data_IF_287323210532
#
_entry.id   IF_287323210532
#
_cell.length_a   1.000
_cell.length_b   1.000
_cell.length_c   1.000
_cell.angle_alpha   90.00
_cell.angle_beta   90.00
_cell.angle_gamma   90.00
#
_symmetry.space_group_name_H-M   'P 1'
#
loop_
_entity.id
_entity.type
_entity.pdbx_description
1 polymer ?
#
# COMPACT_ATOMS: atom_id res chain seq x y z
N UNK A 1 3.72 9.49 31.26
CA UNK A 1 4.76 9.74 30.59
C UNK A 1 4.46 9.29 29.46
N UNK A 2 4.83 9.24 28.46
CA UNK A 2 4.52 8.66 26.68
C UNK A 2 6.13 8.39 26.60
N UNK A 3 5.75 6.94 26.96
CA UNK A 3 7.19 5.94 26.00
C UNK A 3 7.07 5.64 24.78
N UNK A 4 8.97 5.42 24.82
CA UNK A 4 9.30 5.35 23.15
C UNK A 4 9.63 4.31 22.95
N UNK A 5 9.41 3.15 21.88
CA UNK A 5 9.42 1.97 21.63
C UNK A 5 10.67 2.02 20.37
N UNK A 6 11.38 1.05 20.48
CA UNK A 6 12.28 0.97 18.80
C UNK A 6 12.46 -0.45 18.63
N UNK A 7 12.35 -1.13 17.30
CA UNK A 7 12.85 -1.75 16.90
C UNK A 7 14.83 -2.14 16.74
N UNK A 8 14.71 -3.13 16.80
CA UNK A 8 16.47 -3.52 16.62
C UNK A 8 17.29 -4.42 16.27
N UNK A 9 17.84 -4.73 16.09
CA UNK A 9 18.96 -6.19 15.22
C UNK A 9 18.36 -7.45 15.74
N UNK A 10 17.89 -7.01 17.48
CA UNK A 10 17.71 -8.66 18.68
C UNK A 10 16.40 -8.21 18.59
N UNK A 11 15.31 -7.44 17.83
CA UNK A 11 14.08 -6.71 18.17
C UNK A 11 13.53 -6.30 16.91
N UNK A 12 13.26 -7.26 15.56
CA UNK A 12 13.33 -7.12 14.73
C UNK A 12 11.81 -6.20 14.38
N UNK A 13 11.83 -5.84 13.00
CA UNK A 13 10.52 -5.26 12.28
C UNK A 13 10.81 -4.77 11.14
N UNK A 14 10.98 -6.29 9.93
CA UNK A 14 10.76 -5.85 8.70
C UNK A 14 9.64 -4.91 8.17
N UNK A 15 8.37 -5.50 8.39
CA UNK A 15 7.28 -4.67 8.22
C UNK A 15 7.28 -3.45 8.33
N UNK A 16 7.82 -2.89 9.78
CA UNK A 16 7.70 -1.35 10.02
C UNK A 16 8.99 -0.74 9.83
N UNK A 17 9.83 -1.38 9.32
CA UNK A 17 11.42 -0.85 8.28
C UNK A 17 11.24 -0.44 7.37
N UNK A 18 10.29 -1.66 6.71
CA UNK A 18 10.56 -1.91 5.50
C UNK A 18 9.23 -0.54 4.54
N UNK A 19 8.33 -0.63 5.28
CA UNK A 19 6.91 0.72 5.26
C UNK A 19 7.45 2.17 5.17
N UNK A 20 8.74 1.90 6.28
CA UNK A 20 9.09 3.48 6.46
C UNK A 20 10.33 3.65 5.43
N UNK A 21 11.24 2.58 4.93
CA UNK A 21 12.05 2.47 3.50
C UNK A 21 10.47 3.00 2.49
N UNK A 22 9.96 2.17 2.58
CA UNK A 22 9.12 2.62 0.98
C UNK A 22 8.75 3.88 1.02
N UNK A 23 8.27 4.60 2.05
CA UNK A 23 7.80 6.51 2.11
C UNK A 23 8.87 6.65 1.91
N UNK A 24 10.34 7.02 2.65
CA UNK A 24 11.52 8.02 2.67
C UNK A 24 11.87 7.46 0.87
N UNK A 25 11.82 6.96 0.16
CA UNK A 25 12.08 6.50 -1.12
C UNK A 25 10.93 6.96 -2.01
N UNK A 26 9.99 6.85 -1.76
CA UNK A 26 8.50 7.82 -2.63
C UNK A 26 8.92 9.32 -2.13
N UNK A 27 9.01 9.81 -0.67
CA UNK A 27 9.38 10.88 -0.87
C UNK A 27 10.43 11.88 -1.90
N UNK A 28 11.41 10.68 -1.20
CA UNK A 28 13.00 11.40 -1.67
C UNK A 28 12.61 11.89 -3.51
N UNK A 29 11.92 10.85 -4.22
CA UNK A 29 11.27 10.74 -5.74
C UNK A 29 10.57 12.57 -5.72
N UNK A 30 9.56 12.85 -4.80
CA UNK A 30 8.44 14.10 -5.09
C UNK A 30 9.62 15.03 -4.73
N UNK A 31 10.40 15.17 -3.96
CA UNK A 31 11.22 16.16 -3.24
C UNK A 31 12.35 16.92 -4.38
N UNK A 32 12.65 15.71 -5.23
CA UNK A 32 14.06 15.15 -6.09
C UNK A 32 14.34 17.41 -6.55
N UNK A 33 13.41 17.87 -7.00
CA UNK A 33 13.07 19.23 -7.66
C UNK A 33 13.37 20.30 -7.01
N UNK A 34 12.54 20.08 -5.75
CA UNK A 34 12.14 21.30 -4.82
C UNK A 34 13.18 21.42 -3.32
N UNK A 35 14.00 19.99 -3.47
CA UNK A 35 14.91 20.05 -2.13
C UNK A 35 15.52 18.68 -2.34
N UNK A 36 16.42 18.92 -3.47
CA UNK A 36 17.72 18.08 -4.02
C UNK A 36 18.26 17.14 -2.45
N UNK A 37 18.68 18.45 -1.65
CA UNK A 37 20.02 18.29 -0.57
C UNK A 37 18.78 16.97 0.71
N UNK A 38 17.77 17.19 0.81
CA UNK A 38 16.75 16.70 1.58
C UNK A 38 16.38 15.58 0.91
N UNK A 39 16.16 15.44 -0.02
CA UNK A 39 15.88 14.14 -1.09
C UNK A 39 17.21 13.18 -0.92
N UNK A 40 18.16 13.52 -1.29
CA UNK A 40 19.51 12.78 -0.53
C UNK A 40 19.34 11.84 0.78
N UNK A 41 18.82 13.09 2.07
CA UNK A 41 18.52 12.44 3.05
C UNK A 41 17.45 11.75 3.27
N UNK A 42 16.85 11.59 3.12
CA UNK A 42 15.63 11.02 2.38
C UNK A 42 15.82 9.58 2.30
N UNK A 43 16.69 9.18 0.68
CA UNK A 43 16.68 8.15 0.16
C UNK A 43 17.76 7.64 0.71
N UNK A 44 18.97 7.92 1.33
CA UNK A 44 20.11 7.82 1.78
C UNK A 44 19.09 6.78 3.40
N UNK A 45 18.50 6.98 4.09
CA UNK A 45 18.04 6.33 5.01
C UNK A 45 16.98 5.64 4.74
N UNK A 46 16.12 5.54 3.69
CA UNK A 46 15.48 4.28 3.09
C UNK A 46 16.18 3.50 2.36
N UNK A 47 17.57 3.65 1.93
CA UNK A 47 18.42 2.02 1.82
C UNK A 47 18.96 1.50 3.06
N UNK A 48 19.04 2.44 4.40
CA UNK A 48 19.55 1.97 5.29
C UNK A 48 18.32 1.35 6.12
N UNK A 49 17.13 1.49 6.18
CA UNK A 49 15.69 1.06 6.68
C UNK A 49 15.67 -0.12 5.68
N UNK A 50 15.19 -0.14 4.51
CA UNK A 50 15.73 -1.40 3.83
C UNK A 50 16.49 -2.60 4.18
N UNK A 51 17.79 -2.19 4.53
CA UNK A 51 18.86 -3.06 4.51
C UNK A 51 18.88 -3.72 5.73
N UNK A 52 18.03 -2.78 6.93
CA UNK A 52 17.64 -3.91 8.12
C UNK A 52 16.62 -5.08 7.85
N UNK A 53 15.13 -4.07 7.49
CA UNK A 53 14.31 -5.09 7.18
C UNK A 53 14.59 -6.09 6.44
N UNK A 54 15.74 -6.03 5.55
CA UNK A 54 15.56 -7.26 5.01
C UNK A 54 16.84 -8.51 5.46
N UNK A 55 17.68 -7.79 6.80
CA UNK A 55 18.58 -8.26 6.99
C UNK A 55 18.68 -9.21 8.40
N UNK A 56 17.47 -8.34 9.28
CA UNK A 56 16.94 -8.79 10.57
C UNK A 56 15.42 -8.47 10.25
N UNK A 57 15.33 -10.29 9.95
CA UNK A 57 13.67 -10.46 9.82
C UNK A 57 12.79 -10.78 10.89
N UNK A 58 11.66 -9.68 10.71
CA UNK A 58 10.52 -10.18 11.82
C UNK A 58 9.83 -9.32 12.06
N UNK A 59 8.70 -9.43 12.85
CA UNK A 59 7.58 -8.75 12.70
C UNK A 59 7.30 -7.71 13.50
N UNK A 60 7.39 -6.11 13.86
CA UNK A 60 7.72 -5.37 14.46
C UNK A 60 6.58 -5.23 15.83
N UNK A 61 5.31 -6.05 15.36
CA UNK A 61 4.77 -6.47 16.77
C UNK A 61 4.89 -7.46 17.96
N UNK A 62 5.84 -8.25 17.36
CA UNK A 62 6.75 -9.06 18.27
C UNK A 62 7.20 -8.57 19.27
N UNK A 63 8.16 -7.37 18.45
CA UNK A 63 9.20 -7.01 19.02
C UNK A 63 8.81 -5.20 19.89
N UNK A 64 7.63 -4.62 19.70
CA UNK A 64 7.07 -3.71 20.07
C UNK A 64 5.81 -3.92 20.61
N UNK A 65 4.90 -4.91 21.71
CA UNK A 65 4.43 -5.76 22.19
C UNK A 65 2.95 -4.60 22.43
N UNK A 66 3.07 -3.35 22.43
CA UNK A 66 1.76 -2.53 22.90
C UNK A 66 1.23 -2.69 21.40
N UNK A 67 2.09 -2.37 20.73
CA UNK A 67 1.30 -2.38 19.23
C UNK A 67 0.58 -2.97 18.55
N UNK A 68 0.74 -4.48 18.98
CA UNK A 68 0.13 -6.12 19.20
C UNK A 68 -1.38 -5.30 19.12
N UNK A 69 -2.03 -4.89 20.21
CA UNK A 69 -3.20 -4.38 20.25
C UNK A 69 -4.60 -3.25 19.46
N UNK A 70 -3.07 -2.81 18.73
CA UNK A 70 -3.47 -1.76 18.13
C UNK A 70 -3.51 -1.36 16.15
N UNK A 71 -2.27 -1.95 16.02
CA UNK A 71 -1.52 -2.12 14.28
C UNK A 71 -0.82 -3.34 14.37
N UNK A 72 -1.18 -4.75 15.11
CA UNK A 72 -0.59 -5.97 14.57
C UNK A 72 -0.70 -6.47 13.32
N UNK A 73 0.77 -6.34 12.63
CA UNK A 73 1.05 -6.94 11.61
C UNK A 73 0.82 -8.37 11.24
N UNK A 74 0.88 -8.48 10.22
CA UNK A 74 -0.10 -9.91 9.83
C UNK A 74 1.24 -10.77 8.88
N UNK A 75 2.28 -9.89 8.28
CA UNK A 75 3.26 -9.84 7.10
C UNK A 75 4.14 -9.16 7.31
N UNK A 76 5.61 -9.54 7.21
CA UNK A 76 6.23 -8.44 6.52
C UNK A 76 6.92 -8.74 5.17
N UNK A 77 6.36 -10.12 4.37
CA UNK A 77 6.70 -10.03 3.13
C UNK A 77 6.57 -9.28 2.33
N UNK A 78 5.65 -9.01 1.70
CA UNK A 78 5.16 -7.65 1.58
C UNK A 78 5.69 -6.46 1.06
N UNK A 79 6.15 -6.14 2.68
CA UNK A 79 6.56 -4.76 2.58
C UNK A 79 7.89 -4.50 2.49
N UNK A 80 8.39 -6.10 2.30
CA UNK A 80 9.72 -6.13 1.96
C UNK A 80 9.95 -5.92 0.49
N UNK A 81 8.91 -6.36 -0.42
CA UNK A 81 8.82 -6.36 -2.26
C UNK A 81 8.83 -4.99 -2.28
N UNK A 82 7.53 -4.21 -0.95
CA UNK A 82 6.99 -3.00 -1.29
C UNK A 82 8.15 -1.93 -1.75
N UNK A 83 8.98 -1.89 -0.45
CA UNK A 83 10.28 -1.11 -0.36
C UNK A 83 11.05 -1.35 -1.18
N UNK A 84 11.76 -2.57 -1.96
CA UNK A 84 12.51 -2.58 -2.96
C UNK A 84 12.39 -2.63 -3.86
N UNK A 85 10.68 -2.25 -4.55
CA UNK A 85 9.94 -1.40 -5.67
C UNK A 85 10.03 0.17 -5.20
N UNK A 86 9.79 0.54 -4.33
CA UNK A 86 10.21 2.11 -4.29
C UNK A 86 11.55 2.46 -4.44
N UNK A 87 12.79 1.57 -3.82
CA UNK A 87 13.94 2.20 -3.89
C UNK A 87 14.33 2.05 -5.40
N UNK A 88 13.90 1.45 -6.02
CA UNK A 88 14.18 1.01 -7.41
C UNK A 88 13.62 2.27 -8.13
N UNK A 89 12.45 2.53 -8.00
CA UNK A 89 11.84 3.69 -8.24
C UNK A 89 12.66 5.04 -8.28
N UNK A 90 13.34 4.87 -6.90
CA UNK A 90 13.96 6.45 -6.73
C UNK A 90 15.26 6.28 -7.51
N UNK A 91 15.87 5.26 -7.30
CA UNK A 91 17.49 5.14 -7.24
C UNK A 91 17.88 4.18 -9.29
N UNK A 92 16.53 3.65 -9.55
CA UNK A 92 16.83 3.14 -11.28
C UNK A 92 17.80 2.18 -10.85
N UNK A 93 18.28 1.62 -9.74
CA UNK A 93 19.60 0.78 -9.43
C UNK A 93 18.59 -0.94 -9.29
N UNK A 94 18.85 -1.45 -10.56
CA UNK A 94 18.44 -3.19 -11.02
C UNK A 94 18.21 -3.86 -9.84
N UNK A 95 19.35 -3.83 -9.07
CA UNK A 95 19.62 -4.63 -7.67
C UNK A 95 18.42 -4.54 -7.05
N UNK A 96 17.50 -3.45 -6.85
CA UNK A 96 16.83 -3.42 -5.83
C UNK A 96 15.31 -4.46 -6.75
N UNK A 97 15.32 -4.05 -8.17
CA UNK A 97 14.55 -4.98 -8.95
C UNK A 97 14.48 -6.34 -8.60
N UNK A 98 15.61 -6.86 -9.08
CA UNK A 98 16.19 -8.16 -8.79
C UNK A 98 15.61 -8.78 -7.51
N UNK A 99 16.27 -7.98 -6.24
CA UNK A 99 15.68 -8.20 -5.00
C UNK A 99 14.13 -8.38 -4.90
N UNK A 100 13.36 -7.07 -5.24
CA UNK A 100 11.90 -7.14 -5.42
C UNK A 100 11.50 -8.89 -5.95
N UNK A 101 11.60 -9.33 -7.44
CA UNK A 101 11.46 -10.11 -7.65
C UNK A 101 12.13 -11.44 -6.90
N UNK A 102 12.92 -11.57 -6.46
CA UNK A 102 13.50 -12.85 -5.66
C UNK A 102 12.77 -12.92 -4.50
N UNK A 103 12.39 -11.75 -3.82
CA UNK A 103 10.96 -11.43 -2.55
C UNK A 103 9.98 -11.72 -2.50
N UNK A 104 9.53 -11.42 -3.76
CA UNK A 104 7.49 -11.66 -4.38
C UNK A 104 7.92 -13.33 -4.38
N UNK A 105 9.04 -13.85 -4.61
CA UNK A 105 8.74 -15.28 -4.84
C UNK A 105 8.91 -15.94 -3.26
N UNK A 106 9.57 -15.73 -3.05
CA UNK A 106 10.23 -16.24 -1.66
C UNK A 106 8.68 -16.25 -0.43
N UNK A 107 8.16 -15.12 -0.46
CA UNK A 107 7.13 -14.56 -0.08
C UNK A 107 5.55 -15.07 -0.33
N UNK A 108 5.36 -16.00 -1.53
CA UNK A 108 4.73 -16.73 -2.11
C UNK A 108 3.74 -15.49 -2.65
N UNK A 109 3.80 -13.95 -2.72
CA UNK A 109 2.44 -13.32 -3.14
C UNK A 109 1.75 -13.68 -4.64
N UNK A 110 2.09 -14.22 -5.65
CA UNK A 110 1.84 -14.59 -6.24
C UNK A 110 0.46 -15.55 -6.36
N UNK A 111 0.30 -15.75 -5.27
CA UNK A 111 -0.44 -17.29 -4.08
C UNK A 111 -1.45 -16.61 -3.24
N UNK A 112 -1.39 -14.69 -2.87
CA UNK A 112 -2.15 -14.32 -2.08
C UNK A 112 -3.12 -13.78 -2.95
N UNK A 113 -4.19 -13.61 -2.14
CA UNK A 113 -5.57 -12.83 -2.28
C UNK A 113 -5.56 -11.54 -2.63
N UNK A 114 -4.55 -10.81 -2.79
CA UNK A 114 -4.25 -9.41 -2.98
C UNK A 114 -4.78 -8.51 -2.00
N UNK A 115 -5.13 -7.28 -2.09
CA UNK A 115 -5.27 -6.39 -0.86
C UNK A 115 -4.32 -5.27 -1.18
N UNK A 116 -4.75 -3.84 -0.34
CA UNK A 116 -4.00 -2.76 -0.07
C UNK A 116 -4.70 -2.23 0.78
N UNK A 117 -4.43 -1.69 2.18
CA UNK A 117 -4.23 -1.09 3.00
C UNK A 117 -2.68 -1.09 3.70
N UNK A 118 -3.33 -0.44 5.39
CA UNK A 118 -1.57 -0.36 6.06
C UNK A 118 -0.78 -1.31 6.32
N UNK A 119 -1.60 -2.91 6.36
CA UNK A 119 -1.16 -4.04 6.79
C UNK A 119 -0.63 -5.02 5.60
N UNK A 120 -1.66 -4.76 4.57
CA UNK A 120 -0.99 -5.62 2.80
C UNK A 120 -1.03 -4.49 2.02
N UNK A 121 0.33 -5.10 1.47
CA UNK A 121 0.84 -3.99 0.16
C UNK A 121 0.50 -4.84 -1.14
N UNK A 122 0.33 -5.90 -1.32
CA UNK A 122 0.59 -7.03 -2.78
C UNK A 122 -0.47 -6.71 -3.69
N UNK A 123 -1.43 -5.99 -3.77
CA UNK A 123 -2.31 -5.46 -5.09
C UNK A 123 -1.20 -4.18 -5.82
N UNK A 124 -0.86 -3.29 -4.43
CA UNK A 124 0.34 -2.20 -4.85
C UNK A 124 1.36 -2.37 -5.58
N UNK A 125 1.80 -3.73 -5.10
CA UNK A 125 3.51 -4.26 -5.61
C UNK A 125 3.45 -4.65 -6.30
N UNK A 126 2.15 -5.64 -7.12
CA UNK A 126 2.08 -6.08 -8.28
C UNK A 126 1.42 -5.34 -9.38
N UNK A 127 0.67 -3.91 -9.55
CA UNK A 127 0.81 -2.60 -10.18
C UNK A 127 1.43 -2.06 -10.41
N UNK A 128 2.94 -1.64 -9.25
CA UNK A 128 3.97 -1.29 -9.62
C UNK A 128 4.82 -1.85 -10.62
N UNK A 129 5.07 -3.18 -10.07
CA UNK A 129 5.77 -4.37 -10.46
C UNK A 129 5.45 -4.64 -12.20
N UNK A 130 4.32 -4.18 -12.46
CA UNK A 130 3.98 -4.32 -14.00
C UNK A 130 4.24 -3.27 -14.83
N UNK A 131 4.79 -2.30 -14.54
CA UNK A 131 5.74 -1.27 -15.20
C UNK A 131 7.31 -1.32 -15.34
N UNK A 132 7.54 -2.18 -14.43
CA UNK A 132 9.33 -2.32 -14.08
C UNK A 132 9.93 -3.78 -13.90
N UNK A 133 8.95 -4.59 -14.34
CA UNK A 133 9.18 -6.06 -14.99
C UNK A 133 9.26 -6.41 -16.23
N UNK A 134 10.11 -7.33 -16.43
CA UNK A 134 9.36 -7.74 -17.57
C UNK A 134 8.30 -9.34 -17.50
N UNK A 135 8.33 -9.64 -15.97
CA UNK A 135 7.21 -10.64 -15.68
C UNK A 135 5.68 -10.42 -15.98
N UNK A 136 5.09 -11.58 -17.04
CA UNK A 136 3.73 -10.59 -17.00
C UNK A 136 2.61 -11.00 -15.56
N UNK A 137 3.06 -12.01 -15.12
CA UNK A 137 2.39 -12.32 -13.71
C UNK A 137 1.79 -11.00 -12.59
N UNK A 138 2.80 -9.94 -12.71
CA UNK A 138 2.32 -8.87 -11.92
C UNK A 138 1.33 -8.34 -12.74
N UNK A 139 1.36 -7.82 -14.09
CA UNK A 139 -0.04 -7.52 -14.31
C UNK A 139 -1.10 -7.92 -14.54
N UNK A 140 -1.17 -9.77 -14.74
CA UNK A 140 -2.19 -10.60 -14.30
C UNK A 140 -3.19 -10.38 -13.03
N UNK A 141 -2.34 -11.08 -12.03
CA UNK A 141 -2.69 -10.70 -10.80
C UNK A 141 -3.06 -9.21 -10.46
N UNK A 142 -2.52 -8.58 -10.52
CA UNK A 142 -3.06 -6.81 -10.58
C UNK A 142 -4.81 -6.66 -11.04
N UNK A 143 -4.68 -7.80 -12.32
CA UNK A 143 -6.03 -7.37 -13.41
C UNK A 143 -6.97 -8.69 -12.24
N UNK A 144 -6.35 -9.29 -12.71
CA UNK A 144 -7.14 -10.57 -11.31
C UNK A 144 -8.35 -9.67 -10.51
N UNK A 145 -7.17 -9.46 -9.41
CA UNK A 145 -7.80 -8.66 -7.86
C UNK A 145 -8.43 -7.97 -8.53
N UNK A 146 -8.64 -6.83 -8.98
CA UNK A 146 -9.55 -5.36 -9.70
C UNK A 146 -10.66 -5.83 -10.26
N UNK A 147 -10.61 -7.03 -11.31
CA UNK A 147 -11.90 -7.35 -11.93
C UNK A 147 -12.36 -7.84 -11.02
N UNK A 148 -11.91 -8.53 -9.78
CA UNK A 148 -12.83 -9.44 -9.05
C UNK A 148 -13.61 -8.20 -8.00
N UNK A 149 -13.10 -7.20 -7.78
CA UNK A 149 -13.25 -5.97 -7.12
C UNK A 149 -14.35 -5.23 -7.54
N UNK A 150 -14.13 -4.99 -8.90
CA UNK A 150 -15.71 -4.39 -9.56
C UNK A 150 -16.22 -5.63 -9.97
N UNK A 151 -16.60 -6.59 -10.53
CA UNK A 151 -17.56 -7.61 -10.35
C UNK A 151 -18.11 -8.35 -9.35
N UNK A 152 -17.22 -8.84 -8.59
CA UNK A 152 -17.97 -10.10 -7.22
C UNK A 152 -17.65 -9.71 -6.10
N UNK A 153 -16.73 -8.75 -5.96
CA UNK A 153 -17.04 -8.33 -4.31
C UNK A 153 -18.02 -7.63 -4.08
N UNK A 154 -18.25 -7.91 -2.58
CA UNK A 154 -19.28 -7.86 -1.93
C UNK A 154 -20.22 -6.42 -1.63
N UNK A 155 -21.18 -5.61 -2.43
CA UNK A 155 -21.62 -4.67 -1.83
C UNK A 155 -22.47 -3.71 -1.04
N UNK A 156 -22.43 -3.29 -0.57
CA UNK A 156 -24.04 -2.56 0.21
C UNK A 156 -25.35 -2.54 -1.14
N UNK A 157 -26.28 -2.31 -0.51
CA UNK A 157 -27.44 -2.10 -1.42
C UNK A 157 -27.35 -0.86 -2.38
N UNK A 158 -26.70 0.50 -1.37
CA UNK A 158 -26.29 1.96 -2.79
C UNK A 158 -24.87 1.40 -3.43
N UNK A 159 -24.00 0.38 -3.36
CA UNK A 159 -22.95 0.05 -4.43
C UNK A 159 -21.69 0.17 -3.92
N UNK A 160 -21.55 1.28 -2.71
CA UNK A 160 -20.26 0.57 -1.91
C UNK A 160 -19.89 -0.82 -1.80
N UNK A 161 -18.35 -1.04 -1.87
CA UNK A 161 -17.59 -1.97 -1.68
C UNK A 161 -17.83 -2.28 -0.28
N UNK A 162 -18.18 -3.36 0.26
CA UNK A 162 -18.35 -3.89 1.66
C UNK A 162 -16.61 -4.72 1.97
N UNK A 163 -15.51 -4.55 2.45
CA UNK A 163 -14.68 -5.49 2.68
C UNK A 163 -14.71 -5.75 3.65
N UNK A 164 -14.53 -4.84 4.30
CA UNK A 164 -14.40 -4.84 6.40
C UNK A 164 -15.10 -4.03 6.99
N UNK A 165 -15.44 -4.28 8.22
CA UNK A 165 -16.45 -3.46 8.93
C UNK A 165 -15.52 -1.86 9.65
N UNK A 166 -14.26 -2.34 9.96
CA UNK A 166 -13.65 -1.48 10.07
C UNK A 166 -13.26 -0.52 8.89
N UNK A 167 -12.84 0.53 8.72
CA UNK A 167 -12.65 1.76 8.19
C UNK A 167 -13.51 1.34 6.53
N UNK A 168 -14.39 1.12 6.30
CA UNK A 168 -15.40 0.35 5.21
C UNK A 168 -14.95 1.17 4.16
N UNK A 169 -15.01 2.70 4.43
CA UNK A 169 -14.92 3.44 3.20
C UNK A 169 -13.53 3.93 2.72
N UNK A 170 -12.32 3.62 4.05
CA UNK A 170 -11.16 3.53 3.86
C UNK A 170 -10.65 2.41 2.31
N UNK A 171 -11.11 1.00 3.11
CA UNK A 171 -11.13 -0.18 1.77
C UNK A 171 -11.64 0.20 0.57
N UNK A 172 -12.82 0.99 0.43
CA UNK A 172 -13.60 0.90 -1.25
C UNK A 172 -12.66 2.38 -1.79
N UNK A 173 -11.99 3.40 -1.14
CA UNK A 173 -11.47 4.52 -1.34
C UNK A 173 -9.92 3.95 -2.20
N UNK A 174 -9.45 3.00 -1.27
CA UNK A 174 -8.07 1.82 -1.51
C UNK A 174 -8.22 1.76 -3.14
N UNK A 175 -9.36 0.58 -3.36
CA UNK A 175 -9.80 0.08 -4.20
C UNK A 175 -9.87 0.77 -5.63
N UNK A 176 -10.56 2.15 -4.93
CA UNK A 176 -10.25 2.86 -6.07
C UNK A 176 -9.15 3.96 -6.83
N UNK A 177 -9.01 4.23 -5.63
CA UNK A 177 -7.28 4.64 -6.16
C UNK A 177 -6.60 3.63 -7.23
N UNK A 178 -6.23 2.40 -6.72
CA UNK A 178 -5.26 0.76 -7.40
C UNK A 178 -6.15 1.03 -8.49
N UNK A 179 -7.92 1.28 -8.96
CA UNK A 179 -8.30 1.07 -10.13
C UNK A 179 -7.87 2.04 -10.74
N UNK A 180 -8.09 3.12 -10.33
CA UNK A 180 -7.24 4.54 -11.38
C UNK A 180 -5.68 4.64 -11.47
N UNK A 181 -5.00 3.61 -10.87
CA UNK A 181 -3.62 3.37 -11.01
C UNK A 181 -3.52 2.58 -12.28
N UNK A 182 -4.00 1.29 -12.17
CA UNK A 182 -4.32 0.28 -13.08
C UNK A 182 -4.84 0.60 -14.20
N UNK A 183 -5.62 1.80 -14.56
CA UNK A 183 -6.29 2.47 -15.96
C UNK A 183 -5.18 3.35 -16.49
N UNK A 184 -4.58 3.83 -15.78
CA UNK A 184 -3.82 4.97 -16.17
C UNK A 184 -2.67 4.07 -16.70
N UNK A 185 -2.04 3.00 -16.39
CA UNK A 185 -1.32 1.85 -17.21
C UNK A 185 -1.82 0.70 -17.97
N UNK A 186 -3.08 0.90 -18.50
CA UNK A 186 -4.12 0.46 -19.48
C UNK A 186 -3.84 -1.01 -19.13
N UNK A 187 -4.12 -1.21 -17.65
CA UNK A 187 -4.96 -2.40 -17.03
C UNK A 187 -6.05 -2.27 -17.28
N UNK A 188 -7.01 -3.04 -17.56
CA UNK A 188 -8.18 -3.10 -17.24
C UNK A 188 -8.93 -2.72 -18.06
N UNK A 189 -10.48 -2.18 -18.44
CA UNK A 189 -11.15 -1.53 -19.18
C UNK A 189 -12.04 -0.21 -18.66
N UNK A 190 -12.36 0.06 -19.50
CA UNK A 190 -13.30 1.24 -19.10
C UNK A 190 -14.17 1.97 -18.08
N UNK A 191 -14.47 0.70 -17.21
CA UNK A 191 -15.21 0.51 -16.41
C UNK A 191 -14.33 0.70 -15.16
N UNK A 192 -13.08 0.33 -15.05
CA UNK A 192 -12.18 0.95 -13.64
C UNK A 192 -12.33 2.33 -13.27
N UNK A 193 -12.19 2.94 -14.15
CA UNK A 193 -12.77 4.53 -14.09
C UNK A 193 -13.91 4.90 -13.23
N UNK A 194 -15.00 4.55 -14.18
CA UNK A 194 -16.58 4.30 -13.44
C UNK A 194 -16.68 4.28 -11.97
N UNK A 195 -15.97 2.69 -11.95
CA UNK A 195 -16.21 2.30 -10.19
C UNK A 195 -15.63 3.06 -9.60
N UNK A 196 -14.23 3.37 -10.55
CA UNK A 196 -13.36 3.85 -9.25
C UNK A 196 -13.93 5.36 -8.91
N UNK A 197 -14.91 5.89 -9.59
CA UNK A 197 -15.56 7.28 -9.49
C UNK A 197 -17.11 7.11 -8.39
N UNK A 198 -17.70 5.79 -8.69
CA UNK A 198 -18.56 5.72 -8.15
C UNK A 198 -18.20 5.37 -6.39
N UNK A 199 -17.30 4.99 -6.04
CA UNK A 199 -17.08 4.78 -4.55
C UNK A 199 -16.18 5.62 -4.38
N UNK A 200 -15.45 7.12 -5.12
CA UNK A 200 -15.03 8.14 -4.21
C UNK A 200 -16.63 8.79 -4.08
N UNK A 201 -17.75 8.94 -5.15
CA UNK A 201 -17.96 9.91 -4.98
C UNK A 201 -19.74 9.50 -3.51
N UNK A 202 -18.93 7.95 -3.12
CA UNK A 202 -20.23 7.64 -1.82
C UNK A 202 -19.91 8.46 -0.83
N UNK A 203 -18.52 8.32 -0.33
CA UNK A 203 -18.25 9.32 0.76
C UNK A 203 -18.48 10.31 0.86
N UNK A 204 -18.49 11.31 -0.54
CA UNK A 204 -19.01 12.79 -0.97
C UNK A 204 -20.35 13.05 -0.98
N UNK A 205 -21.10 12.00 -1.03
CA UNK A 205 -22.50 11.98 -0.70
C UNK A 205 -23.63 11.55 -1.87
N UNK A 206 -23.27 10.40 -2.75
CA UNK A 206 -23.79 9.82 -3.74
C UNK A 206 -25.39 9.35 -3.05
N UNK A 207 -25.22 9.61 -2.00
CA UNK A 207 -26.63 8.71 -1.09
C UNK A 207 -27.51 9.38 -0.55
N UNK A 208 -26.78 10.93 -0.13
CA UNK A 208 -27.87 11.79 0.14
C UNK A 208 -27.00 12.33 1.54
N UNK A 209 -25.60 11.81 1.37
CA UNK A 209 -24.72 12.61 3.22
C UNK A 209 -23.78 12.71 2.61
N UNK A 210 -22.75 13.32 2.63
CA UNK A 210 -21.24 13.30 2.85
C UNK A 210 -20.96 12.48 4.40
N UNK A 211 -19.66 11.89 4.18
CA UNK A 211 -18.76 10.52 5.11
C UNK A 211 -17.81 11.62 5.68
N UNK A 212 -17.26 12.41 4.76
CA UNK A 212 -16.05 13.53 4.84
C UNK A 212 -16.00 14.74 5.66
N UNK A 213 -15.62 14.57 6.54
CA UNK A 213 -16.06 16.01 7.85
C UNK A 213 -15.78 17.57 7.18
N UNK A 214 -17.02 18.17 7.18
CA UNK A 214 -16.32 19.76 7.07
C UNK A 214 -16.88 19.62 5.26
N UNK A 215 -16.99 18.28 4.60
CA UNK A 215 -17.58 18.70 3.39
C UNK A 215 -18.61 18.34 2.51
N UNK A 216 -19.87 18.80 1.99
CA UNK A 216 -20.83 18.53 1.27
C UNK A 216 -22.25 18.37 2.54
N UNK A 217 -23.20 17.58 2.19
CA UNK A 217 -24.79 17.74 2.95
C UNK A 217 -24.31 16.47 4.06
N UNK A 218 -24.97 17.26 5.19
CA UNK A 218 -25.08 16.73 6.19
C UNK A 218 -23.69 15.90 6.49
N UNK A 219 -22.44 16.27 6.72
CA UNK A 219 -21.32 15.20 7.07
C UNK A 219 -21.48 15.09 8.25
N UNK A 220 -20.29 13.92 9.11
CA UNK A 220 -20.19 13.61 10.50
C UNK A 220 -19.75 14.67 11.42
N UNK A 221 -20.55 14.77 12.44
CA UNK A 221 -20.15 15.77 13.57
C UNK A 221 -19.63 15.34 14.73
N UNK A 222 -19.50 14.12 14.71
CA UNK A 222 -18.86 13.69 16.03
C UNK A 222 -18.20 12.03 15.35
N UNK A 223 -17.19 12.88 15.36
CA UNK A 223 -15.88 11.82 15.29
C UNK A 223 -15.75 11.15 16.25
N UNK A 224 -15.16 9.78 16.26
CA UNK A 224 -14.65 8.97 17.00
C UNK A 224 -13.06 8.29 16.87
#
# INVERSE_FOLDING_TARGET
>A
ARPAYKITASAPGSDLAGETAAALAAASIVLKSSDSSYSATLLTHAKQLFNFANTHRGIYSDAISDASGFYRSSSYADELVWAAVWLYKATNDKSYLTKAESLYQEGNLQNSNGGFDWDTKTSGVEILMSTISSNSIHKQKAKSYLDYMVKDQQRTPKGLLYIDQWGTLRHATNVAFLLLQAAKLGIGDSSYKTFAKSQVDYPLGSTGRSFVIGIGTNYPTHAQ
#
